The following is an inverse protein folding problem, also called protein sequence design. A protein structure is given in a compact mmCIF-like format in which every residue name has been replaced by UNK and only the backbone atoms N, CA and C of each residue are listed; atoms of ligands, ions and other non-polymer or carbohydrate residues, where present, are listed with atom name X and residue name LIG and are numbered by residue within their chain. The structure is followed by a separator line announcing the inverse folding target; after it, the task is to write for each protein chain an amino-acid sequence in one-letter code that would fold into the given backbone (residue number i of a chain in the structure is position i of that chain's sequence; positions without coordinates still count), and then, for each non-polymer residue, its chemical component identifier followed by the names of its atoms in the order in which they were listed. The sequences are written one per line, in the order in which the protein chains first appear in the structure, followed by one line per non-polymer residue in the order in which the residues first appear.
data_IF_062512175651
#
_entry.id   IF_062512175651
#
_cell.length_a   1.000
_cell.length_b   1.000
_cell.length_c   1.000
_cell.angle_alpha   90.00
_cell.angle_beta   90.00
_cell.angle_gamma   90.00
#
_symmetry.space_group_name_H-M   'P 1'
#
loop_
_entity.id
_entity.type
_entity.pdbx_description
1 polymer ?
#
# COMPACT_ATOMS: atom_id res chain seq x y z
N UNK A 1 4.34 -19.02 12.18
CA UNK A 1 6.32 -18.95 11.70
C UNK A 1 5.88 -18.00 10.22
N UNK A 2 6.55 -16.88 10.07
CA UNK A 2 6.36 -16.09 8.76
C UNK A 2 5.98 -17.12 7.36
N UNK A 3 5.53 -17.05 6.40
CA UNK A 3 5.67 -17.83 4.87
C UNK A 3 6.78 -17.04 5.00
N UNK A 4 7.75 -18.22 4.19
CA UNK A 4 9.02 -17.31 3.34
C UNK A 4 8.83 -16.53 1.66
N UNK A 5 7.85 -17.02 1.80
CA UNK A 5 7.28 -16.00 0.24
C UNK A 5 6.10 -14.56 0.25
N UNK A 6 6.36 -14.47 1.89
CA UNK A 6 5.90 -13.27 2.30
C UNK A 6 6.53 -12.01 1.93
N UNK A 7 6.64 -10.78 1.40
CA UNK A 7 7.50 -9.50 0.50
C UNK A 7 7.58 -9.36 2.30
N UNK A 8 8.64 -8.49 1.92
CA UNK A 8 9.55 -7.81 3.11
C UNK A 8 9.76 -6.59 2.66
N UNK A 9 9.45 -5.38 2.75
CA UNK A 9 9.13 -4.02 2.29
C UNK A 9 11.02 -3.36 2.57
N UNK A 10 11.44 -2.42 1.54
CA UNK A 10 12.48 -1.83 2.18
C UNK A 10 12.22 -0.81 2.54
N UNK A 11 12.83 -0.37 3.64
CA UNK A 11 11.59 0.53 4.60
C UNK A 11 13.00 1.82 3.78
N UNK A 12 12.04 3.08 4.18
CA UNK A 12 13.64 4.47 3.90
C UNK A 12 12.63 5.64 3.87
N UNK A 13 13.41 7.03 3.68
CA UNK A 13 12.54 7.82 3.74
C UNK A 13 12.42 8.80 2.88
N UNK A 14 11.24 9.65 2.49
CA UNK A 14 11.65 10.49 0.94
C UNK A 14 13.24 11.07 1.26
N UNK A 15 12.95 11.31 -0.21
CA UNK A 15 14.25 12.62 -0.76
C UNK A 15 13.79 13.44 -0.68
N UNK A 16 14.85 13.97 0.07
CA UNK A 16 14.79 15.66 0.69
C UNK A 16 16.23 16.39 0.35
N UNK A 17 15.84 17.81 -0.64
CA UNK A 17 17.38 18.78 -1.03
C UNK A 17 18.00 18.92 0.18
N UNK A 18 19.80 19.51 0.04
CA UNK A 18 20.44 19.72 1.16
C UNK A 18 19.66 20.51 1.96
N UNK A 19 19.98 21.24 3.15
CA UNK A 19 19.43 22.28 3.77
C UNK A 19 17.85 21.93 4.73
N UNK A 20 16.79 20.76 3.98
CA UNK A 20 15.75 20.75 5.48
C UNK A 20 16.27 20.32 6.98
N UNK A 21 17.32 19.95 6.95
CA UNK A 21 17.44 18.94 8.31
C UNK A 21 17.28 18.17 8.81
N UNK A 22 16.41 17.64 7.51
CA UNK A 22 16.61 15.97 7.71
C UNK A 22 17.91 15.17 7.47
N UNK A 23 17.95 13.74 8.14
CA UNK A 23 18.75 13.12 8.36
C UNK A 23 18.88 12.13 7.12
N UNK A 24 20.35 11.97 6.34
CA UNK A 24 20.67 11.41 4.64
C UNK A 24 20.11 9.60 5.40
N UNK A 25 20.29 9.35 6.64
CA UNK A 25 20.45 7.84 7.49
C UNK A 25 19.06 7.72 7.56
N UNK A 26 18.87 6.32 8.18
CA UNK A 26 17.85 5.40 8.82
C UNK A 26 16.88 6.02 9.89
N UNK A 27 17.57 7.08 10.59
CA UNK A 27 17.59 7.23 12.00
C UNK A 27 16.25 8.06 12.11
N UNK A 28 15.57 8.05 13.18
CA UNK A 28 14.25 8.67 12.49
C UNK A 28 13.19 7.93 11.83
N UNK A 29 13.49 7.14 11.34
CA UNK A 29 12.46 6.82 10.30
C UNK A 29 11.58 5.91 11.50
N UNK A 30 10.49 5.44 11.13
CA UNK A 30 9.20 4.37 11.71
C UNK A 30 10.29 2.79 11.69
N UNK A 31 10.17 2.42 12.49
CA UNK A 31 10.82 0.57 12.18
C UNK A 31 9.32 0.07 11.82
N UNK A 32 9.62 -1.17 11.08
CA UNK A 32 8.95 -2.01 10.63
C UNK A 32 7.50 -2.52 11.22
N UNK A 33 8.05 -2.94 12.17
CA UNK A 33 7.64 -3.66 13.84
C UNK A 33 6.70 -2.60 14.23
N UNK A 34 6.48 -1.31 14.04
CA UNK A 34 5.90 -0.63 14.47
C UNK A 34 5.17 0.01 13.10
N UNK A 35 5.70 0.33 11.74
CA UNK A 35 4.40 0.52 10.97
C UNK A 35 3.32 -0.61 10.16
N UNK A 36 3.54 -2.34 10.28
CA UNK A 36 2.89 -3.23 9.93
C UNK A 36 1.36 -3.29 10.65
N UNK A 37 1.86 -2.96 11.89
CA UNK A 37 0.39 -2.87 13.15
C UNK A 37 -0.68 -2.00 12.53
N UNK A 38 -0.05 -0.88 12.09
CA UNK A 38 -1.00 0.41 11.68
C UNK A 38 -1.27 0.53 10.34
N UNK A 39 -0.81 -0.53 9.62
CA UNK A 39 -1.39 -1.07 8.03
C UNK A 39 -2.09 -1.87 8.79
N UNK A 40 -1.96 -2.55 9.59
CA UNK A 40 -3.27 -3.65 10.07
C UNK A 40 -4.38 -3.31 10.21
N UNK A 41 -4.66 -2.13 11.58
CA UNK A 41 -5.61 -1.50 12.46
C UNK A 41 -6.18 -0.37 11.43
N UNK A 42 -5.51 -0.22 10.09
CA UNK A 42 -6.08 0.48 9.71
C UNK A 42 -7.64 0.05 8.78
N UNK A 43 -8.30 1.19 8.95
CA UNK A 43 -9.99 1.36 7.50
C UNK A 43 -9.62 2.02 6.27
N UNK A 44 -9.24 2.49 6.48
CA UNK A 44 -8.62 3.19 5.15
C UNK A 44 -7.62 3.76 4.58
N UNK A 45 -7.66 3.45 3.31
CA UNK A 45 -5.83 3.33 2.88
C UNK A 45 -6.38 4.22 1.99
N UNK A 46 -5.40 5.18 1.42
CA UNK A 46 -5.84 6.24 0.19
C UNK A 46 -4.31 5.90 -0.84
N UNK A 47 -5.82 5.91 -2.07
CA UNK A 47 -5.05 4.71 -3.21
C UNK A 47 -4.59 5.62 -4.18
N UNK A 48 -3.28 5.76 -4.54
CA UNK A 48 -3.07 6.96 -5.63
C UNK A 48 -2.38 5.91 -7.25
N UNK A 49 -3.13 6.27 -7.67
CA UNK A 49 -2.88 5.24 -9.30
C UNK A 49 -2.57 6.54 -10.25
N UNK A 50 -2.50 6.22 -11.67
CA UNK A 50 -1.97 7.16 -12.68
C UNK A 50 -2.60 7.03 -14.07
N UNK A 51 -3.48 7.98 -14.26
CA UNK A 51 -4.31 7.98 -15.62
C UNK A 51 -3.59 7.70 -16.83
N UNK A 52 -3.98 7.35 -18.01
CA UNK A 52 -3.47 7.21 -19.43
C UNK A 52 -2.73 8.44 -19.71
N UNK A 53 -3.21 9.21 -19.50
CA UNK A 53 -2.76 10.56 -19.86
C UNK A 53 -1.79 11.22 -18.71
N UNK A 54 -0.98 10.38 -17.66
CA UNK A 54 -0.12 10.76 -16.85
C UNK A 54 -0.85 11.69 -15.66
N UNK A 55 -2.15 11.83 -15.56
CA UNK A 55 -2.41 12.64 -14.68
C UNK A 55 -2.41 11.84 -13.67
N UNK A 56 -2.47 12.38 -12.02
CA UNK A 56 -2.25 11.31 -11.35
C UNK A 56 -4.45 11.27 -10.46
N UNK A 57 -4.43 9.98 -9.94
CA UNK A 57 -5.90 9.56 -9.38
C UNK A 57 -5.51 9.59 -8.17
N UNK A 58 -6.29 9.80 -6.78
CA UNK A 58 -6.50 9.52 -5.70
C UNK A 58 -7.97 8.81 -5.06
N UNK A 59 -7.72 8.42 -4.26
CA UNK A 59 -9.25 7.86 -3.25
C UNK A 59 -9.10 6.98 -2.24
N UNK A 60 -9.76 7.17 -1.67
CA UNK A 60 -9.90 6.41 -0.43
C UNK A 60 -10.33 4.94 -0.59
N UNK A 61 -9.82 3.78 -0.08
CA UNK A 61 -10.20 2.30 -0.22
C UNK A 61 -10.15 1.72 1.46
N UNK A 62 -11.17 0.91 1.35
CA UNK A 62 -11.29 -0.16 2.85
C UNK A 62 -10.66 -1.08 1.79
N UNK A 63 -9.91 -1.68 2.87
CA UNK A 63 -9.24 -2.91 2.06
C UNK A 63 -8.48 -3.22 3.62
N UNK A 64 -7.79 -4.24 3.45
CA UNK A 64 -6.60 -5.69 4.26
C UNK A 64 -5.46 -5.57 4.16
N UNK A 65 -4.52 -5.09 4.84
CA UNK A 65 -3.15 -5.44 5.03
C UNK A 65 -3.26 -7.16 5.51
N UNK A 66 -2.58 -8.27 4.52
CA UNK A 66 -2.70 -9.34 4.87
C UNK A 66 -1.29 -9.98 3.80
N UNK A 67 -0.30 -11.24 4.71
CA UNK A 67 0.61 -11.91 4.03
C UNK A 67 1.96 -10.42 3.47
N UNK A 68 1.63 -9.10 4.46
CA UNK A 68 2.50 -8.42 3.77
C UNK A 68 2.62 -8.01 2.27
N UNK A 69 0.99 -8.11 2.10
CA UNK A 69 -0.20 -6.85 0.89
C UNK A 69 -0.73 -6.58 1.61
N UNK A 70 -1.04 -5.12 0.35
CA UNK A 70 -2.29 -4.68 0.71
C UNK A 70 -3.76 -5.39 -0.25
N UNK A 71 -5.14 -5.95 0.60
CA UNK A 71 -6.05 -6.16 -0.49
C UNK A 71 -7.17 -5.15 -0.50
N UNK A 72 -8.17 -5.14 -1.41
CA UNK A 72 -8.73 -5.15 -1.78
C UNK A 72 -10.09 -4.90 -2.68
N UNK A 73 -10.75 -5.07 -2.62
CA UNK A 73 -12.11 -5.60 -3.78
C UNK A 73 -12.49 -4.18 -4.40
N UNK A 74 -13.27 -4.68 -5.73
CA UNK A 74 -13.71 -3.60 -6.58
C UNK A 74 -14.05 -4.06 -8.04
N UNK A 75 -14.68 -3.25 -8.38
CA UNK A 75 -15.38 -3.47 -9.46
C UNK A 75 -14.16 -3.10 -11.15
N UNK A 76 -13.99 -4.29 -11.68
CA UNK A 76 -12.91 -3.66 -13.13
C UNK A 76 -13.18 -2.81 -13.78
N UNK A 77 -14.55 -1.78 -13.41
CA UNK A 77 -14.08 -0.64 -14.33
C UNK A 77 -14.62 1.13 -13.73
N UNK A 78 -14.47 0.81 -12.20
CA UNK A 78 -13.81 1.90 -11.51
C UNK A 78 -12.20 2.42 -12.02
N UNK A 79 -12.16 3.65 -12.04
CA UNK A 79 -11.25 4.68 -12.40
C UNK A 79 -9.84 4.07 -12.45
N UNK A 80 -10.10 3.84 -11.39
CA UNK A 80 -8.32 2.93 -10.35
C UNK A 80 -7.86 1.47 -10.73
N UNK A 81 -9.12 0.99 -10.99
CA UNK A 81 -8.96 -0.27 -11.30
C UNK A 81 -8.56 -0.07 -12.62
N UNK A 82 -9.03 0.45 -13.82
CA UNK A 82 -8.67 0.93 -15.14
C UNK A 82 -7.35 1.31 -15.28
N UNK A 83 -6.94 2.55 -14.47
CA UNK A 83 -5.58 3.30 -14.43
C UNK A 83 -4.25 1.75 -14.04
N UNK A 84 -4.31 0.69 -12.97
CA UNK A 84 -4.20 -0.24 -12.82
C UNK A 84 -3.76 -1.51 -13.78
N UNK A 85 -4.58 -1.54 -14.72
CA UNK A 85 -4.61 -2.63 -15.65
C UNK A 85 -3.77 -1.76 -16.92
N UNK A 86 -3.75 -0.32 -17.26
CA UNK A 86 -2.78 -0.10 -18.03
C UNK A 86 -1.11 0.27 -17.63
N UNK A 87 -1.36 0.76 -16.27
CA UNK A 87 -0.36 1.01 -15.40
C UNK A 87 -0.07 0.45 -14.20
N UNK A 88 0.44 -0.88 -13.60
CA UNK A 88 0.23 -1.69 -12.37
C UNK A 88 0.86 -0.79 -11.01
N UNK A 89 1.89 0.41 -11.56
CA UNK A 89 2.51 1.07 -10.28
C UNK A 89 1.51 1.58 -9.62
N UNK A 90 1.30 2.14 -8.35
CA UNK A 90 0.55 2.92 -7.42
C UNK A 90 0.98 2.99 -6.10
N UNK A 91 0.33 3.87 -5.07
CA UNK A 91 1.32 4.05 -3.58
C UNK A 91 0.06 4.33 -2.86
N UNK A 92 0.52 4.09 -1.19
CA UNK A 92 -0.47 3.81 -0.60
C UNK A 92 -0.41 4.57 0.50
N UNK A 93 -1.57 5.15 1.37
CA UNK A 93 -0.61 5.80 2.22
C UNK A 93 -1.91 5.83 3.29
N UNK A 94 -1.42 5.98 4.71
CA UNK A 94 -2.20 6.43 5.93
C UNK A 94 -2.54 7.50 6.07
N UNK A 95 -3.57 7.82 6.92
CA UNK A 95 -4.33 8.95 7.20
C UNK A 95 -3.47 10.09 8.20
N UNK A 96 -2.60 9.56 8.78
CA UNK A 96 -1.86 10.23 9.64
C UNK A 96 -0.35 10.74 8.87
N UNK A 97 -0.80 12.17 9.08
CA UNK A 97 0.32 13.16 8.27
C UNK A 97 1.35 13.57 9.05
N UNK A 98 1.25 13.16 10.88
CA UNK A 98 2.60 13.46 10.92
C UNK A 98 3.84 12.32 11.39
N UNK A 99 3.27 11.14 11.40
CA UNK A 99 3.62 9.81 11.18
C UNK A 99 3.33 8.68 9.93
N UNK A 100 4.17 9.67 8.60
CA UNK A 100 3.31 9.04 7.20
C UNK A 100 4.16 7.82 7.06
N UNK A 101 3.22 7.01 7.08
CA UNK A 101 3.31 5.48 6.43
C UNK A 101 2.87 6.04 4.71
N UNK A 102 3.84 5.47 3.95
CA UNK A 102 3.52 5.52 2.53
C UNK A 102 3.92 4.25 1.95
N UNK A 103 3.21 3.60 0.87
CA UNK A 103 3.75 2.09 0.26
C UNK A 103 3.52 2.25 -1.35
N UNK A 104 4.82 2.07 -1.61
CA UNK A 104 4.89 2.22 -3.26
C UNK A 104 4.97 0.68 -3.51
N UNK A 105 4.29 0.64 -4.64
CA UNK A 105 4.80 -0.68 -5.41
C UNK A 105 3.65 -0.78 -6.60
N UNK A 106 3.35 -2.02 -6.57
CA UNK A 106 2.36 -2.63 -8.07
C UNK A 106 0.80 -2.93 -7.77
N UNK A 107 -0.06 -3.04 -8.38
CA UNK A 107 -1.30 -3.43 -7.68
C UNK A 107 -1.27 -4.45 -9.17
N UNK A 108 -2.10 -5.78 -9.07
CA UNK A 108 -2.61 -6.63 -10.10
C UNK A 108 -3.48 -7.19 -9.74
N UNK A 109 -4.81 -7.58 -10.47
CA UNK A 109 -5.79 -8.71 -10.14
C UNK A 109 -5.42 -9.85 -9.65
N UNK A 110 -6.12 -10.20 -9.21
CA UNK A 110 -5.93 -11.39 -8.41
C UNK A 110 -7.42 -12.15 -7.84
N UNK A 111 -7.70 -13.79 -8.07
CA UNK A 111 -8.83 -14.10 -7.61
C UNK A 111 -9.15 -14.69 -6.14
N UNK A 112 -10.03 -14.26 -5.54
CA UNK A 112 -10.11 -14.23 -3.71
C UNK A 112 -10.08 -15.50 -3.69
N UNK A 113 -10.50 -16.51 -4.49
CA UNK A 113 -11.21 -18.00 -4.38
C UNK A 113 -9.68 -19.10 -4.95
N UNK A 114 -8.51 -18.48 -4.82
CA UNK A 114 -7.44 -19.06 -5.30
C UNK A 114 -6.44 -19.14 -3.61
N UNK A 115 -6.18 -20.67 -3.72
CA UNK A 115 -5.67 -21.70 -2.23
C UNK A 115 -6.36 -20.51 -1.20
N UNK A 116 -7.45 -20.49 -0.58
CA UNK A 116 -7.80 -20.27 0.86
C UNK A 116 -8.09 -18.87 0.89
N UNK A 117 -7.61 -17.85 -0.15
CA UNK A 117 -7.43 -16.49 -0.15
C UNK A 117 -8.51 -16.37 0.01
N UNK A 118 -10.10 -16.18 0.01
CA UNK A 118 -11.35 -15.84 -0.15
C UNK A 118 -11.82 -15.85 1.14
N UNK A 119 -11.27 -17.46 1.71
CA UNK A 119 -11.87 -17.18 3.29
C UNK A 119 -11.18 -16.11 4.19
N UNK A 120 -10.07 -16.03 3.99
CA UNK A 120 -8.45 -15.97 5.02
C UNK A 120 -8.90 -13.97 5.05
N UNK A 121 -9.16 -13.50 3.32
CA UNK A 121 -9.97 -12.03 3.18
C UNK A 121 -11.22 -11.81 4.40
N UNK A 122 -12.23 -12.84 4.15
CA UNK A 122 -12.86 -12.46 4.60
C UNK A 122 -13.40 -12.64 6.00
N UNK A 123 -12.32 -12.87 6.84
CA UNK A 123 -12.15 -13.14 7.86
C UNK A 123 -11.61 -11.82 8.22
N UNK A 124 -10.90 -11.10 7.65
CA UNK A 124 -9.55 -10.04 7.78
C UNK A 124 -10.49 -8.69 7.71
N UNK A 125 -11.81 -8.80 6.74
CA UNK A 125 -12.51 -7.57 6.37
C UNK A 125 -13.46 -7.14 7.75
#
# INVERSE_FOLDING_TARGET
MADPTTPVPVTDRPLFPPGYGVPTTTRGILAWTDVEPRLVAALHYWLATVRPDGTPHVVPRWGVWLDGRFWYDGAPTTRHARNLAANPACSLNLENGAEAVIVEGTSTPTRADADGLGNRLAEAF
#
